data_IF_840284283210
#
_entry.id   IF_840284283210
#
_cell.length_a   1.000
_cell.length_b   1.000
_cell.length_c   1.000
_cell.angle_alpha   90.00
_cell.angle_beta   90.00
_cell.angle_gamma   90.00
#
_symmetry.space_group_name_H-M   'P 1'
#
loop_
_entity.id
_entity.type
_entity.pdbx_description
1 polymer ?
#
# COMPACT_ATOMS: atom_id res chain seq x y z
N UNK A 1 -17.02 8.49 -12.28
CA UNK A 1 -17.85 6.78 -11.83
C UNK A 1 -19.05 6.85 -12.62
N UNK A 2 -19.97 7.41 -12.06
CA UNK A 2 -21.74 6.95 -12.73
C UNK A 2 -21.18 7.25 -14.16
N UNK A 3 -20.80 8.17 -15.09
CA UNK A 3 -20.90 7.80 -16.54
C UNK A 3 -20.52 6.32 -16.97
N UNK A 4 -19.08 6.17 -16.27
CA UNK A 4 -18.54 4.92 -16.44
C UNK A 4 -19.43 3.58 -16.22
N UNK A 5 -19.99 3.66 -15.05
CA UNK A 5 -20.82 2.60 -14.54
C UNK A 5 -22.17 2.67 -15.24
N UNK A 6 -22.73 3.71 -15.94
CA UNK A 6 -23.39 3.55 -17.07
C UNK A 6 -23.52 2.88 -18.48
N UNK A 7 -22.31 2.81 -18.61
CA UNK A 7 -21.59 2.09 -19.83
C UNK A 7 -21.31 0.53 -19.40
N UNK A 8 -21.55 -0.04 -18.14
CA UNK A 8 -21.56 -1.30 -17.49
C UNK A 8 -19.97 -1.52 -17.49
N UNK A 9 -19.57 -0.79 -17.44
CA UNK A 9 -17.76 -0.84 -17.29
C UNK A 9 -17.38 -0.65 -15.53
N UNK A 10 -16.31 -0.85 -15.25
CA UNK A 10 -15.94 -0.54 -14.08
C UNK A 10 -14.23 0.57 -14.24
N UNK A 11 -14.32 0.63 -13.26
CA UNK A 11 -13.21 2.47 -13.34
C UNK A 11 -12.09 2.06 -12.38
N UNK A 12 -10.97 2.64 -12.84
CA UNK A 12 -9.78 2.97 -11.48
C UNK A 12 -10.01 4.35 -11.23
N UNK A 13 -9.81 4.62 -9.79
CA UNK A 13 -9.56 5.90 -9.45
C UNK A 13 -8.26 6.11 -8.81
N UNK A 14 -7.24 6.57 -9.22
CA UNK A 14 -5.87 6.39 -9.44
C UNK A 14 -5.35 8.14 -8.72
N UNK A 15 -5.85 8.69 -8.01
CA UNK A 15 -5.74 9.95 -7.45
C UNK A 15 -4.81 9.85 -6.80
N UNK A 16 -4.18 10.68 -6.39
CA UNK A 16 -2.63 11.10 -5.30
C UNK A 16 -3.35 11.00 -3.73
N UNK A 17 -3.23 10.68 -3.32
CA UNK A 17 -3.37 10.49 -1.44
C UNK A 17 -3.91 11.55 -0.41
N UNK A 18 -4.95 11.95 -0.39
CA UNK A 18 -5.43 12.38 0.38
C UNK A 18 -6.71 13.57 -0.38
N UNK A 19 -6.99 13.11 -1.97
CA UNK A 19 -7.97 13.81 -2.17
C UNK A 19 -9.34 13.04 -2.36
N UNK A 20 -9.46 12.43 -1.42
CA UNK A 20 -10.49 12.11 -1.05
C UNK A 20 -10.99 10.69 -1.61
N UNK A 21 -10.39 9.85 -2.49
CA UNK A 21 -10.67 8.64 -3.07
C UNK A 21 -11.90 8.03 -2.02
N UNK A 22 -12.00 7.68 -0.76
CA UNK A 22 -12.86 6.95 -0.17
C UNK A 22 -14.43 7.70 0.17
N UNK A 23 -14.49 9.07 0.07
CA UNK A 23 -15.43 9.76 0.04
C UNK A 23 -15.81 9.83 -1.33
N UNK A 24 -15.75 10.28 -2.69
CA UNK A 24 -15.72 9.33 -3.92
C UNK A 24 -16.07 7.97 -4.11
N UNK A 25 -16.09 7.05 -3.52
CA UNK A 25 -15.87 5.75 -3.68
C UNK A 25 -17.42 6.01 -2.74
N UNK A 26 -17.65 5.98 -1.42
CA UNK A 26 -19.06 6.61 -0.74
C UNK A 26 -20.05 7.02 -0.99
N UNK A 27 -19.56 8.19 -1.96
CA UNK A 27 -20.98 8.59 -3.18
C UNK A 27 -21.53 8.31 -4.15
N UNK A 28 -20.53 6.88 -4.31
CA UNK A 28 -20.42 6.59 -5.93
C UNK A 28 -21.56 5.07 -5.36
N UNK A 29 -21.60 4.61 -3.95
CA UNK A 29 -22.13 3.38 -3.51
C UNK A 29 -23.52 4.37 -3.14
N UNK A 30 -23.27 5.33 -2.55
CA UNK A 30 -25.11 5.93 -2.61
C UNK A 30 -25.86 5.71 -3.88
N UNK A 31 -25.34 6.12 -4.62
CA UNK A 31 -25.83 6.31 -6.10
C UNK A 31 -26.18 5.52 -7.21
N UNK A 32 -25.57 3.76 -6.39
CA UNK A 32 -25.78 2.97 -7.07
C UNK A 32 -26.81 2.42 -5.94
N UNK A 33 -26.82 2.03 -4.67
CA UNK A 33 -27.97 1.88 -3.98
C UNK A 33 -29.36 2.63 -4.79
N UNK A 34 -29.21 3.75 -5.06
CA UNK A 34 -30.58 4.75 -5.14
C UNK A 34 -31.03 4.03 -6.64
N UNK A 35 -30.24 3.43 -7.66
CA UNK A 35 -30.36 3.11 -8.84
C UNK A 35 -31.02 1.51 -8.82
N UNK A 36 -30.37 0.68 -8.07
CA UNK A 36 -30.56 -0.24 -7.57
C UNK A 36 -30.63 -0.84 -6.21
N UNK A 37 -31.51 -0.89 -5.94
CA UNK A 37 -31.71 -1.21 -4.44
C UNK A 37 -32.26 -2.21 -4.01
N UNK A 38 -32.11 -3.17 -4.68
CA UNK A 38 -31.93 -4.89 -4.85
C UNK A 38 -31.09 -5.14 -5.36
N UNK A 39 -29.85 -4.75 -5.74
CA UNK A 39 -29.00 -4.87 -5.93
C UNK A 39 -27.42 -5.67 -5.36
N UNK A 40 -28.36 -6.24 -3.79
CA UNK A 40 -27.33 -7.20 -2.52
C UNK A 40 -26.11 -5.34 -2.36
N UNK A 41 -25.18 -5.77 -1.25
CA UNK A 41 -24.39 -5.64 -0.73
C UNK A 41 -23.35 -4.46 -1.79
N UNK A 42 -22.20 -3.87 -1.38
CA UNK A 42 -21.50 -3.56 -2.08
C UNK A 42 -20.29 -3.89 -0.88
N UNK A 43 -19.51 -4.44 -1.54
CA UNK A 43 -17.85 -5.20 -1.02
C UNK A 43 -16.81 -4.16 -1.03
N UNK A 44 -16.15 -3.79 0.05
CA UNK A 44 -14.97 -3.31 -0.05
C UNK A 44 -14.21 -3.80 0.50
N UNK A 45 -12.96 -4.26 -0.25
CA UNK A 45 -11.65 -5.31 0.16
C UNK A 45 -10.32 -4.31 0.68
N UNK A 46 -9.98 -3.77 1.63
CA UNK A 46 -8.99 -2.88 1.91
C UNK A 46 -7.62 -3.69 2.74
N UNK A 47 -6.58 -2.42 3.09
CA UNK A 47 -5.61 -3.22 3.82
C UNK A 47 -6.61 -3.23 5.12
N UNK A 48 -5.82 -3.61 6.48
CA UNK A 48 -6.61 -4.12 7.93
C UNK A 48 -6.37 -2.91 8.24
N UNK A 49 -5.13 -2.15 8.67
CA UNK A 49 -4.90 -0.57 8.87
C UNK A 49 -6.20 0.17 8.35
N UNK A 50 -7.03 0.43 7.39
CA UNK A 50 -7.65 1.44 7.02
C UNK A 50 -9.16 1.30 7.01
N UNK A 51 -9.57 -0.34 7.33
CA UNK A 51 -11.04 -0.75 7.55
C UNK A 51 -11.32 0.34 8.84
N UNK A 52 -10.84 0.86 9.87
CA UNK A 52 -11.68 1.88 10.74
C UNK A 52 -11.76 3.28 10.08
N UNK A 53 -10.81 3.73 9.29
CA UNK A 53 -11.06 4.73 8.23
C UNK A 53 -12.36 4.65 7.41
N UNK A 54 -12.58 3.53 6.68
CA UNK A 54 -13.34 3.50 5.93
C UNK A 54 -14.91 3.61 6.46
N UNK A 55 -14.77 2.59 8.04
CA UNK A 55 -16.16 3.21 8.80
C UNK A 55 -16.58 4.39 9.55
N UNK A 56 -15.43 5.03 10.06
CA UNK A 56 -15.51 6.77 10.35
C UNK A 56 -16.05 7.44 9.35
N UNK A 57 -15.22 7.32 7.82
CA UNK A 57 -15.81 7.98 6.75
C UNK A 57 -17.09 7.29 6.49
N UNK A 58 -17.60 6.74 6.34
CA UNK A 58 -19.06 6.18 6.10
C UNK A 58 -19.99 6.48 6.98
N UNK A 59 -19.70 6.81 8.28
CA UNK A 59 -20.50 7.38 9.16
C UNK A 59 -20.63 8.92 8.97
N UNK A 60 -19.66 9.46 9.08
CA UNK A 60 -19.27 10.86 8.68
C UNK A 60 -20.22 11.43 7.36
N UNK A 61 -19.67 10.34 6.09
CA UNK A 61 -20.01 11.01 4.92
C UNK A 61 -21.77 10.26 4.06
N UNK A 62 -22.05 9.14 4.73
CA UNK A 62 -22.79 8.20 4.21
C UNK A 62 -23.80 7.74 5.77
N UNK A 63 -24.34 8.48 6.49
CA UNK A 63 -24.76 7.91 7.61
C UNK A 63 -26.00 7.02 7.34
N UNK A 64 -26.55 7.22 6.19
CA UNK A 64 -27.57 6.66 5.69
C UNK A 64 -27.36 4.66 4.88
N UNK A 65 -26.10 4.51 5.13
CA UNK A 65 -25.54 3.59 4.63
C UNK A 65 -26.00 2.90 5.63
N UNK A 66 -26.26 1.17 6.14
CA UNK A 66 -25.91 0.04 7.37
C UNK A 66 -24.59 -0.66 6.43
N UNK A 67 -23.60 -0.20 7.45
CA UNK A 67 -22.22 -0.61 7.34
C UNK A 67 -21.98 -1.68 8.08
N UNK A 68 -21.07 -3.02 7.68
CA UNK A 68 -20.57 -3.79 8.48
C UNK A 68 -19.35 -4.11 7.96
N UNK A 69 -18.55 -3.90 8.72
CA UNK A 69 -16.89 -4.24 8.91
C UNK A 69 -16.37 -6.14 9.58
N UNK A 70 -16.01 -6.49 8.72
CA UNK A 70 -15.61 -8.01 8.56
C UNK A 70 -14.23 -8.41 9.18
N UNK A 71 -13.65 -7.89 10.33
CA UNK A 71 -12.38 -8.10 11.14
C UNK A 71 -11.61 -9.67 11.58
N UNK A 72 -10.52 -10.02 11.77
CA UNK A 72 -10.49 -10.93 12.49
C UNK A 72 -10.80 -10.79 14.49
N UNK A 73 -11.97 -11.64 14.23
CA UNK A 73 -12.49 -12.05 15.43
C UNK A 73 -13.28 -13.27 15.67
N UNK A 74 -13.57 -13.05 17.05
CA UNK A 74 -14.66 -14.38 17.28
C UNK A 74 -15.77 -14.65 16.66
N UNK A 75 -16.48 -13.19 16.57
CA UNK A 75 -17.70 -12.73 16.18
C UNK A 75 -17.88 -13.20 14.68
N UNK A 76 -16.93 -12.90 14.10
CA UNK A 76 -16.51 -13.21 12.22
C UNK A 76 -17.90 -13.99 11.83
N UNK A 77 -17.83 -15.06 12.67
CA UNK A 77 -18.60 -15.88 11.62
C UNK A 77 -20.26 -15.33 12.12
N UNK A 78 -20.51 -14.85 13.20
CA UNK A 78 -21.87 -14.91 13.28
C UNK A 78 -22.12 -13.42 12.47
N UNK A 79 -20.97 -12.22 12.13
CA UNK A 79 -21.57 -11.10 11.46
C UNK A 79 -21.37 -11.80 10.42
N UNK A 80 -20.64 -12.76 9.54
CA UNK A 80 -21.34 -12.81 7.90
C UNK A 80 -22.35 -13.40 7.66
N UNK A 81 -23.32 -13.82 8.77
CA UNK A 81 -25.06 -14.01 8.33
C UNK A 81 -26.00 -12.67 8.13
N UNK A 82 -25.12 -11.59 8.81
CA UNK A 82 -25.55 -10.39 8.46
C UNK A 82 -25.22 -9.32 7.13
N UNK A 83 -23.84 -10.44 6.00
CA UNK A 83 -23.76 -9.81 5.15
C UNK A 83 -25.38 -9.25 4.48
N UNK A 84 -26.34 -9.92 3.99
CA UNK A 84 -27.14 -9.62 3.24
C UNK A 84 -28.29 -8.31 3.81
N UNK A 85 -28.22 -8.18 5.23
CA UNK A 85 -28.74 -7.10 5.68
C UNK A 85 -28.07 -5.37 5.20
N UNK A 86 -27.14 -5.89 5.44
CA UNK A 86 -25.90 -4.36 4.72
C UNK A 86 -26.09 -3.80 3.42
N UNK A 87 -25.68 -2.39 3.67
CA UNK A 87 -25.33 -1.57 1.93
C UNK A 87 -23.92 -1.78 1.65
N UNK A 88 -23.10 -1.53 2.81
CA UNK A 88 -21.34 -1.66 2.68
C UNK A 88 -20.78 -2.50 3.89
N UNK A 89 -20.40 -3.42 2.84
CA UNK A 89 -19.58 -4.89 3.83
C UNK A 89 -18.36 -4.23 3.53
N UNK A 90 -17.25 -4.03 4.78
CA UNK A 90 -15.82 -3.88 4.56
C UNK A 90 -15.15 -5.17 5.25
N UNK A 91 -14.25 -5.33 4.00
CA UNK A 91 -13.30 -6.67 5.11
C UNK A 91 -11.68 -6.56 3.92
N UNK A 92 -10.73 -7.23 4.46
CA UNK A 92 -9.60 -7.26 4.51
C UNK A 92 -9.14 -8.49 3.30
N UNK A 93 -7.98 -8.28 2.32
CA UNK A 93 -8.05 -9.24 1.74
C UNK A 93 -7.09 -10.46 2.13
N UNK A 94 -6.71 -10.54 3.12
CA UNK A 94 -6.43 -11.58 4.00
C UNK A 94 -7.66 -12.44 4.15
N UNK A 95 -8.53 -11.93 4.91
CA UNK A 95 -9.90 -12.36 5.39
C UNK A 95 -10.69 -13.28 3.46
N UNK A 96 -11.10 -11.80 3.21
CA UNK A 96 -11.19 -12.78 1.42
C UNK A 96 -11.02 -13.52 0.97
N UNK A 97 -9.81 -14.03 0.86
CA UNK A 97 -9.17 -15.33 0.37
C UNK A 97 -9.12 -16.45 1.29
N UNK A 98 -9.38 -16.29 2.46
CA UNK A 98 -9.82 -17.37 3.49
C UNK A 98 -11.09 -17.27 2.99
N UNK A 99 -11.75 -16.87 3.01
CA UNK A 99 -13.71 -17.15 3.18
C UNK A 99 -13.90 -16.93 2.09
N UNK A 100 -13.46 -16.95 0.63
CA UNK A 100 -13.76 -17.07 -0.65
C UNK A 100 -14.97 -17.87 -0.63
N UNK A 101 -15.21 -19.18 -0.90
CA UNK A 101 -16.13 -19.63 -0.84
C UNK A 101 -17.45 -19.31 -0.97
N UNK A 102 -17.43 -18.68 0.37
CA UNK A 102 -18.73 -17.78 0.54
C UNK A 102 -18.93 -16.71 -0.20
N UNK A 103 -17.82 -15.85 -0.15
CA UNK A 103 -18.27 -14.57 -1.10
C UNK A 103 -18.52 -14.99 -2.40
N UNK A 104 -18.43 -16.10 -2.71
CA UNK A 104 -19.10 -16.55 -3.86
C UNK A 104 -20.32 -16.75 -4.24
N UNK A 105 -20.96 -16.72 -3.04
CA UNK A 105 -22.59 -17.20 -2.55
C UNK A 105 -23.27 -15.91 -2.57
N UNK A 106 -22.82 -14.33 -2.79
CA UNK A 106 -22.86 -13.61 -2.28
C UNK A 106 -22.91 -12.81 -3.59
N UNK A 107 -24.12 -12.25 -4.61
CA UNK A 107 -24.65 -11.51 -5.02
C UNK A 107 -23.85 -9.73 -5.02
N UNK A 108 -23.03 -8.83 -5.43
CA UNK A 108 -22.61 -8.39 -5.10
C UNK A 108 -23.31 -7.15 -5.78
N UNK A 109 -23.81 -5.56 -5.68
CA UNK A 109 -24.33 -4.95 -6.00
C UNK A 109 -22.41 -4.26 -6.85
N UNK A 110 -21.64 -4.06 -5.91
CA UNK A 110 -20.04 -3.59 -6.25
C UNK A 110 -19.70 -4.69 -5.83
N UNK A 111 -17.96 -4.65 -5.98
CA UNK A 111 -16.69 -4.77 -5.94
C UNK A 111 -15.53 -3.82 -5.81
N UNK A 112 -15.26 -3.31 -4.58
CA UNK A 112 -14.14 -2.14 -4.36
C UNK A 112 -12.85 -2.53 -3.75
N UNK A 113 -11.47 -2.42 -4.50
CA UNK A 113 -10.47 -2.47 -4.00
C UNK A 113 -10.01 -1.84 -3.81
N UNK A 114 -9.43 -0.96 -2.52
CA UNK A 114 -8.80 -0.02 -1.53
C UNK A 114 -7.29 -0.43 -1.64
N UNK A 115 -6.55 0.34 -2.19
CA UNK A 115 -5.03 0.13 -2.01
C UNK A 115 -4.49 -1.23 -3.08
N UNK A 116 -5.48 -0.85 -4.20
CA UNK A 116 -5.32 -2.06 -5.48
C UNK A 116 -3.75 -2.73 -6.27
N UNK A 117 -3.11 -1.63 -5.45
CA UNK A 117 -1.70 -2.78 -5.87
C UNK A 117 -1.85 -3.63 -4.61
N UNK A 118 -2.01 -4.18 -3.93
CA UNK A 118 -2.13 -5.66 -3.22
C UNK A 118 -2.89 -6.42 -4.44
N UNK A 119 -2.96 -6.26 -5.66
CA UNK A 119 -3.52 -7.09 -6.63
C UNK A 119 -2.63 -7.22 -7.62
N UNK A 120 -1.21 -6.57 -7.82
CA UNK A 120 -0.30 -6.13 -9.16
C UNK A 120 0.25 -7.51 -9.46
N UNK A 121 0.34 -8.87 -8.29
CA UNK A 121 0.65 -9.55 -9.15
C UNK A 121 -0.59 -10.60 -9.56
N UNK A 122 -0.75 -11.06 -10.64
CA UNK A 122 -1.79 -11.47 -11.18
C UNK A 122 -1.51 -12.90 -10.85
N UNK A 123 -0.34 -13.66 -10.50
CA UNK A 123 -0.48 -14.94 -9.85
C UNK A 123 -0.92 -15.12 -8.91
N UNK A 124 -0.77 -14.30 -7.61
CA UNK A 124 -0.59 -14.39 -6.53
C UNK A 124 -2.20 -14.76 -5.75
N UNK A 125 -1.91 -15.55 -5.40
CA UNK A 125 -3.59 -16.66 -4.73
C UNK A 125 -4.83 -15.32 -4.35
N UNK A 126 -4.32 -14.00 -3.72
CA UNK A 126 -5.11 -12.79 -3.16
C UNK A 126 -5.90 -12.25 -4.76
N UNK A 127 -5.07 -12.32 -5.83
CA UNK A 127 -5.60 -11.67 -7.11
C UNK A 127 -6.10 -12.67 -7.51
N UNK A 128 -6.19 -14.22 -7.41
CA UNK A 128 -7.35 -14.80 -7.67
C UNK A 128 -8.42 -14.77 -7.54
N UNK A 129 -8.04 -14.87 -5.90
CA UNK A 129 -9.26 -14.44 -5.18
C UNK A 129 -10.46 -13.44 -5.13
N UNK A 130 -9.88 -12.63 -6.14
CA UNK A 130 -10.76 -10.81 -5.96
C UNK A 130 -11.39 -11.17 -7.65
N UNK A 131 -10.83 -12.05 -8.52
CA UNK A 131 -11.24 -11.74 -9.79
C UNK A 131 -12.46 -13.22 -9.80
N UNK A 132 -12.70 -13.86 -9.03
CA UNK A 132 -13.85 -14.83 -8.56
C UNK A 132 -14.92 -14.25 -8.02
N UNK A 133 -14.99 -12.89 -7.60
CA UNK A 133 -15.89 -11.95 -7.43
C UNK A 133 -16.89 -11.39 -8.01
N UNK A 134 -18.11 -12.00 -7.67
CA UNK A 134 -19.54 -12.12 -8.31
C UNK A 134 -20.34 -10.35 -7.73
N UNK A 135 -19.74 -9.62 -8.69
CA UNK A 135 -20.02 -8.07 -8.28
C UNK A 135 -20.23 -7.47 -9.87
N UNK A 136 -21.65 -6.95 -10.25
CA UNK A 136 -21.93 -5.88 -11.22
C UNK A 136 -21.19 -4.65 -11.73
N UNK A 137 -20.54 -3.76 -10.52
CA UNK A 137 -19.83 -2.61 -10.99
C UNK A 137 -18.57 -3.46 -9.96
N UNK A 138 -17.29 -3.11 -10.56
CA UNK A 138 -16.46 -3.02 -10.05
C UNK A 138 -15.26 -2.18 -9.86
N UNK A 139 -15.17 -1.63 -8.97
CA UNK A 139 -13.94 -0.51 -8.65
C UNK A 139 -12.54 -0.45 -8.08
N UNK A 140 -11.71 0.22 -8.88
CA UNK A 140 -10.32 -0.22 -7.81
C UNK A 140 -10.00 1.22 -7.84
N UNK A 141 -9.16 1.46 -6.50
CA UNK A 141 -8.78 2.59 -5.69
C UNK A 141 -7.20 2.38 -5.63
N UNK A 142 -6.37 3.44 -6.24
CA UNK A 142 -4.98 3.48 -5.61
C UNK A 142 -4.18 4.62 -5.50
N UNK A 143 -3.38 5.12 -4.96
CA UNK A 143 -2.44 6.16 -5.08
C UNK A 143 -1.16 5.64 -6.25
N UNK A 144 -0.86 5.08 -6.25
CA UNK A 144 0.39 4.32 -7.37
C UNK A 144 -0.46 3.37 -8.10
N UNK A 145 -0.55 3.70 -9.26
CA UNK A 145 -1.59 2.58 -9.89
C UNK A 145 -0.28 1.89 -11.10
N UNK A 146 0.75 2.20 -11.10
CA UNK A 146 2.26 2.08 -11.32
C UNK A 146 3.34 1.72 -10.98
N UNK A 147 4.18 0.93 -10.19
CA UNK A 147 4.56 1.16 -9.43
C UNK A 147 5.66 0.73 -9.67
N UNK A 148 6.31 -0.46 -10.55
CA UNK A 148 7.71 -1.34 -11.04
C UNK A 148 7.28 -1.59 -12.65
N UNK A 149 5.88 -1.97 -12.78
CA UNK A 149 6.22 -2.57 -14.56
C UNK A 149 4.72 -2.35 -14.76
N UNK A 150 4.58 -2.31 -16.20
CA UNK A 150 3.04 -2.03 -16.79
C UNK A 150 2.25 -3.33 -16.56
N UNK A 151 3.10 -4.89 -16.01
CA UNK A 151 2.16 -5.42 -15.43
C UNK A 151 0.76 -5.46 -14.59
N UNK A 152 1.55 -4.26 -13.53
CA UNK A 152 0.48 -3.97 -12.02
C UNK A 152 -0.18 -4.33 -12.57
N UNK A 153 -0.89 -2.89 -13.87
CA UNK A 153 -2.30 -2.28 -14.44
C UNK A 153 -2.36 -3.40 -15.07
N UNK A 154 -2.33 -4.39 -15.75
CA UNK A 154 -2.73 -4.97 -15.92
C UNK A 154 -3.49 -6.00 -15.42
N UNK A 155 -3.16 -6.58 -14.11
CA UNK A 155 -3.49 -7.68 -12.88
C UNK A 155 -4.83 -6.52 -12.55
N UNK A 156 -4.88 -5.38 -12.55
CA UNK A 156 -6.07 -4.40 -11.48
C UNK A 156 -6.80 -3.91 -13.08
N UNK A 157 -6.69 -4.29 -14.12
CA UNK A 157 -7.79 -3.87 -15.38
C UNK A 157 -8.49 -5.22 -15.21
N UNK A 158 -7.85 -6.35 -14.64
CA UNK A 158 -8.46 -7.60 -15.24
C UNK A 158 -9.49 -7.71 -13.93
N UNK A 159 -8.83 -7.26 -12.79
CA UNK A 159 -10.48 -7.22 -11.91
C UNK A 159 -11.65 -6.31 -12.75
N UNK A 160 -10.89 -5.10 -12.62
CA UNK A 160 -12.01 -4.27 -12.74
C UNK A 160 -12.89 -3.93 -14.22
N UNK A 161 -12.04 -4.39 -15.60
CA UNK A 161 -12.90 -4.42 -16.88
C UNK A 161 -12.28 -5.57 -17.03
N UNK A 162 -12.39 -7.28 -17.24
CA UNK A 162 -11.97 -8.79 -17.59
C UNK A 162 -11.95 -8.69 -18.86
N UNK A 163 -10.47 -8.89 -19.42
CA UNK A 163 -10.52 -8.79 -21.07
C UNK A 163 -10.24 -7.58 -22.09
N UNK A 164 -10.41 -6.50 -20.77
CA UNK A 164 -10.21 -5.41 -21.79
C UNK A 164 -8.79 -4.65 -22.45
N UNK A 165 -7.95 -5.15 -21.34
CA UNK A 165 -6.69 -5.04 -22.13
C UNK A 165 -5.73 -6.42 -22.54
N UNK A 166 -6.76 -7.36 -23.06
CA UNK A 166 -6.43 -8.56 -23.64
C UNK A 166 -5.92 -9.82 -23.11
N UNK A 167 -5.19 -10.83 -23.26
CA UNK A 167 -4.50 -11.97 -23.05
C UNK A 167 -2.80 -11.35 -22.32
N UNK A 168 -2.49 -11.83 -20.87
CA UNK A 168 -1.87 -10.97 -20.57
C UNK A 168 -0.26 -11.44 -21.39
N UNK A 169 0.00 -12.21 -22.10
CA UNK A 169 1.38 -12.81 -22.95
C UNK A 169 1.10 -11.53 -23.97
N UNK A 170 0.04 -11.30 -24.34
CA UNK A 170 0.02 -10.04 -25.99
C UNK A 170 0.24 -8.76 -25.15
N UNK A 171 -0.29 -8.71 -23.75
CA UNK A 171 0.10 -7.72 -23.24
C UNK A 171 1.41 -7.04 -22.47
N UNK A 172 2.30 -8.03 -22.21
CA UNK A 172 3.79 -8.21 -21.68
C UNK A 172 4.74 -7.77 -23.15
N UNK A 173 4.28 -8.85 -24.62
CA UNK A 173 4.59 -8.55 -25.03
C UNK A 173 5.13 -6.78 -26.21
N UNK A 174 3.88 -6.56 -25.90
CA UNK A 174 3.47 -5.33 -26.38
C UNK A 174 4.07 -4.04 -25.67
N UNK A 175 3.64 -4.27 -24.09
CA UNK A 175 3.42 -3.04 -23.05
C UNK A 175 4.66 -3.02 -22.07
N UNK A 176 5.44 -4.46 -21.84
CA UNK A 176 5.65 -4.31 -20.32
C UNK A 176 7.43 -4.94 -20.93
N UNK A 177 8.11 -4.68 -21.82
CA UNK A 177 9.38 -4.81 -21.85
C UNK A 177 10.32 -3.91 -22.05
N UNK A 178 11.28 -4.13 -21.37
CA UNK A 178 12.45 -3.02 -21.27
C UNK A 178 12.81 -1.70 -22.45
N UNK A 179 12.46 -2.29 -23.36
CA UNK A 179 12.86 -2.01 -24.91
C UNK A 179 11.47 -1.28 -25.12
N UNK A 180 10.25 -1.12 -24.83
CA UNK A 180 9.01 -0.85 -25.28
C UNK A 180 9.28 0.15 -25.56
N UNK A 181 8.30 0.58 -27.23
CA UNK A 181 8.77 1.91 -28.37
C UNK A 181 7.88 2.97 -26.91
N UNK A 182 7.82 3.81 -27.18
CA UNK A 182 7.23 5.32 -26.40
C UNK A 182 6.02 5.49 -27.39
N UNK A 183 5.92 4.71 -28.24
CA UNK A 183 4.37 4.80 -29.16
C UNK A 183 3.36 3.80 -28.28
N UNK A 184 4.02 2.48 -27.88
CA UNK A 184 3.18 1.60 -27.06
C UNK A 184 2.90 2.49 -25.88
N UNK A 185 3.77 2.52 -25.04
CA UNK A 185 3.00 3.90 -23.87
C UNK A 185 2.07 4.58 -23.85
N UNK A 186 2.28 5.62 -25.11
CA UNK A 186 0.90 6.37 -25.51
C UNK A 186 -0.21 5.81 -26.13
N UNK A 187 -0.18 4.38 -26.84
CA UNK A 187 -1.42 3.69 -26.96
C UNK A 187 -1.85 3.36 -26.01
N UNK A 188 -0.84 2.97 -25.10
CA UNK A 188 -1.98 2.09 -23.22
C UNK A 188 -2.06 3.15 -22.92
N UNK A 189 -1.62 4.67 -22.56
CA UNK A 189 -2.42 5.42 -21.81
C UNK A 189 -3.51 6.04 -22.56
N UNK A 190 -3.86 6.39 -23.94
CA UNK A 190 -5.06 6.26 -24.45
C UNK A 190 -6.29 5.41 -24.52
N UNK A 191 -5.98 3.69 -24.20
CA UNK A 191 -6.61 2.88 -23.93
C UNK A 191 -7.39 3.18 -22.50
N UNK A 192 -6.24 3.55 -21.37
CA UNK A 192 -6.82 4.02 -19.93
C UNK A 192 -7.51 4.84 -19.93
N UNK A 193 -7.12 6.07 -20.50
CA UNK A 193 -8.20 7.37 -20.24
C UNK A 193 -9.65 7.35 -20.12
N UNK A 194 -10.18 6.55 -20.62
CA UNK A 194 -12.01 6.41 -20.28
C UNK A 194 -12.38 5.70 -19.23
N UNK A 195 -11.40 5.00 -18.52
CA UNK A 195 -11.79 3.93 -17.51
C UNK A 195 -10.75 4.05 -16.19
N UNK A 196 -10.23 4.90 -16.14
CA UNK A 196 -8.45 5.64 -15.35
C UNK A 196 -9.16 7.11 -15.58
N UNK A 197 -9.09 7.47 -13.73
CA UNK A 197 -8.93 8.98 -13.46
C UNK A 197 -7.72 9.23 -12.55
N UNK A 198 -6.80 10.03 -12.78
CA UNK A 198 -5.22 10.20 -11.91
C UNK A 198 -5.32 11.65 -11.91
N UNK A 199 -5.38 12.33 -10.68
CA UNK A 199 -5.34 13.83 -10.62
C UNK A 199 -3.88 14.03 -9.85
N UNK A 200 -3.22 14.54 -9.91
CA UNK A 200 -1.93 14.78 -8.59
C UNK A 200 -2.49 16.56 -8.18
N UNK A 201 -2.02 16.32 -6.72
CA UNK A 201 -2.21 17.61 -5.88
C UNK A 201 -1.62 18.75 -6.23
N UNK A 202 -0.88 18.49 -7.25
CA UNK A 202 -0.46 19.84 -7.54
C UNK A 202 -1.35 20.64 -8.92
N UNK A 203 -2.42 19.72 -9.30
CA UNK A 203 -2.87 20.53 -10.11
C UNK A 203 -4.45 20.50 -9.80
N UNK A 204 -4.90 20.18 -8.43
CA UNK A 204 -6.15 19.95 -7.90
C UNK A 204 -6.40 20.63 -6.42
N UNK A 205 -5.49 21.30 -6.33
CA UNK A 205 -4.83 21.67 -4.90
C UNK A 205 -3.91 23.12 -4.90
N UNK A 206 -3.85 23.93 -5.53
CA UNK A 206 -3.12 24.80 -5.52
C UNK A 206 -2.75 25.66 -4.49
N UNK A 207 -3.57 25.36 -3.59
CA UNK A 207 -3.71 26.51 -2.80
C UNK A 207 -2.71 25.57 -1.37
N UNK A 208 -2.12 24.67 -2.12
CA UNK A 208 -1.59 23.87 -0.97
C UNK A 208 0.22 24.12 -1.06
N UNK A 209 1.22 24.53 0.10
CA UNK A 209 2.32 24.77 -0.54
C UNK A 209 3.39 23.92 -0.84
N UNK A 210 4.45 24.01 -1.58
CA UNK A 210 4.59 23.54 -2.38
C UNK A 210 5.82 22.11 -1.06
N UNK A 211 5.81 20.93 -1.83
CA UNK A 211 6.37 20.34 -1.05
C UNK A 211 7.88 20.54 -0.38
N UNK A 212 8.59 20.98 0.40
CA UNK A 212 9.98 20.85 0.28
C UNK A 212 11.44 19.51 0.81
N UNK A 213 11.74 19.08 0.26
CA UNK A 213 12.36 18.31 0.31
C UNK A 213 13.45 18.10 0.94
N UNK A 214 14.25 17.79 2.04
CA UNK A 214 15.74 18.39 2.21
C UNK A 214 16.35 17.49 2.93
N UNK A 215 17.59 16.61 2.20
CA UNK A 215 18.94 15.53 2.43
C UNK A 215 19.38 16.43 3.62
N UNK A 216 19.03 15.13 4.88
CA UNK A 216 20.26 15.78 5.95
C UNK A 216 21.46 14.73 5.94
N UNK A 217 22.58 14.53 5.75
CA UNK A 217 23.48 13.82 5.82
C UNK A 217 24.14 13.68 7.62
N UNK A 218 23.95 12.51 8.04
CA UNK A 218 24.60 12.19 9.39
C UNK A 218 26.24 11.56 9.70
N UNK A 219 26.70 12.07 10.33
CA UNK A 219 27.95 10.84 10.49
C UNK A 219 27.87 10.39 11.89
N UNK A 220 28.49 9.27 11.83
CA UNK A 220 28.56 8.07 12.38
C UNK A 220 29.74 8.02 13.39
N UNK A 221 28.49 8.39 15.09
CA UNK A 221 29.93 8.45 16.11
C UNK A 221 30.59 7.53 15.91
N UNK A 222 31.84 7.53 16.66
CA UNK A 222 33.31 7.17 16.58
C UNK A 222 33.17 5.43 16.96
N UNK A 223 32.15 5.79 18.00
CA UNK A 223 31.83 3.87 18.12
C UNK A 223 31.31 3.19 17.21
N UNK A 224 29.94 3.62 16.94
CA UNK A 224 29.14 3.47 15.87
C UNK A 224 29.96 3.01 14.66
N UNK A 225 30.79 4.00 14.07
CA UNK A 225 32.11 3.90 13.24
C UNK A 225 32.92 2.43 13.39
N UNK A 226 33.08 2.28 14.50
CA UNK A 226 34.21 0.98 14.65
C UNK A 226 33.30 -0.31 14.51
N UNK A 227 31.99 -0.23 15.01
CA UNK A 227 31.03 -1.45 14.83
C UNK A 227 30.47 -1.44 13.56
N UNK A 228 30.48 -0.43 12.30
CA UNK A 228 29.93 -0.38 10.92
C UNK A 228 30.97 -1.05 10.35
N UNK A 229 32.54 -1.01 10.65
CA UNK A 229 33.99 -1.55 10.16
C UNK A 229 33.62 -2.81 10.35
N UNK A 230 33.35 -3.45 11.56
CA UNK A 230 33.68 -4.72 11.86
C UNK A 230 32.65 -5.27 11.31
N UNK A 231 31.53 -5.03 11.49
CA UNK A 231 29.93 -5.69 10.42
C UNK A 231 30.50 -5.49 8.93
N UNK A 232 30.92 -4.69 8.47
CA UNK A 232 31.78 -4.57 7.26
C UNK A 232 32.29 -5.90 6.33
N UNK A 233 33.33 -5.59 7.65
CA UNK A 233 34.47 -6.86 7.34
C UNK A 233 33.77 -8.37 7.37
N UNK A 234 33.04 -8.54 8.43
CA UNK A 234 32.17 -9.89 8.70
C UNK A 234 31.33 -9.92 7.01
N UNK A 235 30.84 -8.93 7.02
CA UNK A 235 29.62 -8.88 5.18
C UNK A 235 30.92 -9.43 4.26
N UNK A 236 31.84 -9.13 4.05
CA UNK A 236 33.03 -8.99 3.10
C UNK A 236 33.43 -10.43 3.36
N UNK A 237 33.62 -10.82 4.17
CA UNK A 237 34.26 -12.61 4.36
C UNK A 237 33.19 -13.59 4.04
N UNK A 238 31.75 -13.58 4.27
CA UNK A 238 30.44 -13.78 4.04
C UNK A 238 30.56 -13.75 2.34
N UNK A 239 30.62 -12.77 1.65
CA UNK A 239 30.23 -12.95 0.47
C UNK A 239 31.67 -12.93 -0.04
N UNK A 240 32.84 -13.20 0.12
CA UNK A 240 33.82 -14.27 -0.40
C UNK A 240 34.04 -15.29 -0.34
N UNK A 241 33.83 -16.24 0.87
CA UNK A 241 32.96 -17.79 0.79
C UNK A 241 31.82 -18.18 0.04
N UNK A 242 31.26 -17.01 -0.23
CA UNK A 242 29.92 -17.36 -0.78
C UNK A 242 30.16 -17.33 -2.25
N UNK A 243 31.52 -16.25 -2.56
CA UNK A 243 31.58 -16.52 -4.21
C UNK A 243 32.48 -17.82 -4.41
N UNK A 244 32.99 -18.41 -3.84
CA UNK A 244 34.10 -19.76 -3.61
C UNK A 244 32.59 -21.27 -3.75
N UNK A 245 31.54 -20.82 -3.09
CA UNK A 245 30.75 -21.91 -3.10
C UNK A 245 30.33 -22.33 -4.52
N UNK A 246 29.54 -23.66 -4.90
CA UNK A 246 29.23 -24.31 -6.21
C UNK A 246 27.63 -23.35 -6.90
N UNK A 247 27.20 -22.96 -5.72
CA UNK A 247 25.77 -22.15 -6.39
C UNK A 247 26.21 -20.40 -6.44
N UNK A 248 27.16 -20.58 -5.95
CA UNK A 248 27.96 -18.66 -6.15
C UNK A 248 27.06 -17.54 -5.38
N UNK A 249 26.91 -16.11 -5.49
CA UNK A 249 26.71 -15.12 -5.39
C UNK A 249 24.68 -15.41 -5.80
N UNK A 250 24.62 -16.57 -6.57
CA UNK A 250 23.02 -16.01 -7.01
C UNK A 250 21.95 -16.84 -5.82
N UNK A 251 22.53 -18.44 -5.39
CA UNK A 251 22.01 -18.98 -4.45
C UNK A 251 21.91 -18.39 -3.16
N UNK A 252 23.08 -17.52 -2.77
CA UNK A 252 23.02 -16.98 -1.35
C UNK A 252 22.25 -15.54 -1.39
N UNK A 253 21.34 -15.01 -2.15
CA UNK A 253 20.79 -13.87 -1.69
C UNK A 253 20.48 -13.42 -0.72
N UNK A 254 19.79 -14.48 0.03
CA UNK A 254 19.18 -13.84 1.42
C UNK A 254 19.95 -13.65 2.55
N UNK A 255 21.24 -14.09 2.40
CA UNK A 255 22.38 -13.94 3.19
C UNK A 255 23.42 -12.56 2.76
N UNK A 256 23.60 -12.81 1.74
CA UNK A 256 23.70 -10.96 1.20
C UNK A 256 22.91 -9.65 1.61
N UNK A 257 21.34 -10.67 1.52
CA UNK A 257 20.72 -9.24 1.94
C UNK A 257 20.89 -9.36 3.53
N UNK A 258 21.01 -9.86 4.27
CA UNK A 258 21.07 -10.05 5.86
C UNK A 258 22.12 -9.31 6.39
N UNK A 259 23.81 -9.37 5.50
CA UNK A 259 24.18 -8.76 5.73
C UNK A 259 24.23 -7.07 5.43
N UNK A 260 23.54 -6.76 4.10
CA UNK A 260 23.59 -5.53 4.18
C UNK A 260 22.31 -4.74 4.95
N UNK A 261 21.09 -5.78 5.13
CA UNK A 261 20.19 -4.97 6.69
C UNK A 261 20.93 -5.04 7.40
N UNK A 262 21.63 -5.68 8.00
CA UNK A 262 22.97 -5.24 9.77
C UNK A 262 23.20 -4.19 9.19
N UNK A 263 24.40 -4.13 8.23
CA UNK A 263 25.12 -2.29 8.05
C UNK A 263 23.94 -1.31 8.30
N UNK A 264 22.86 -1.47 7.32
CA UNK A 264 22.00 -0.73 7.08
C UNK A 264 21.20 -0.42 9.18
N UNK A 265 21.35 -1.20 9.71
CA UNK A 265 20.74 -1.55 11.16
C UNK A 265 21.78 -0.48 12.13
N UNK A 266 22.96 -0.74 11.81
CA UNK A 266 24.24 -0.28 12.55
C UNK A 266 24.05 1.48 12.26
N UNK A 267 23.92 1.72 10.94
CA UNK A 267 23.59 3.46 10.38
C UNK A 267 22.57 4.07 10.92
N UNK A 268 21.82 3.48 11.84
CA UNK A 268 20.05 3.69 12.15
C UNK A 268 20.79 4.18 13.78
N UNK A 269 20.99 2.88 14.25
CA UNK A 269 21.16 2.97 15.91
C UNK A 269 22.14 1.38 16.41
N UNK A 270 22.89 1.24 16.86
CA UNK A 270 24.02 0.49 17.46
C UNK A 270 23.29 -0.46 17.68
N UNK A 271 22.36 -0.34 18.80
CA UNK A 271 21.29 -1.48 19.82
C UNK A 271 20.66 -2.12 18.98
N UNK A 272 20.54 -1.92 17.60
CA UNK A 272 19.84 -2.78 16.47
C UNK A 272 20.47 -3.72 15.95
N UNK A 273 21.63 -4.06 16.56
CA UNK A 273 22.84 -4.98 16.33
C UNK A 273 23.56 -5.59 17.35
N UNK A 274 22.88 -5.20 17.91
CA UNK A 274 23.27 -5.75 19.65
C UNK A 274 24.63 -5.21 20.45
N UNK A 275 24.62 -4.01 20.24
CA UNK A 275 25.87 -2.89 20.20
C UNK A 275 26.08 -2.52 21.65
N UNK A 276 26.77 -2.03 22.19
CA UNK A 276 26.80 -2.00 24.04
C UNK A 276 26.15 -0.74 24.25
N UNK A 277 25.59 -0.48 24.95
CA UNK A 277 24.74 0.73 25.39
C UNK A 277 25.94 1.56 25.81
N UNK A 278 25.13 2.83 25.24
CA UNK A 278 25.85 4.39 25.56
C UNK A 278 26.94 4.28 23.88
N UNK A 279 26.70 3.82 22.72
CA UNK A 279 27.50 3.78 21.79
C UNK A 279 27.24 5.11 20.85
N UNK A 280 26.00 5.42 21.62
CA UNK A 280 25.15 7.06 20.63
C UNK A 280 24.68 6.57 19.39
N UNK A 281 24.43 7.78 18.61
CA UNK A 281 23.34 7.29 17.21
C UNK A 281 23.92 8.78 16.58
N UNK A 282 24.65 9.05 15.72
CA UNK A 282 24.36 10.38 15.32
C UNK A 282 22.96 10.22 14.08
N UNK A 283 22.31 9.88 13.89
CA UNK A 283 21.59 9.34 13.30
C UNK A 283 20.04 10.09 14.43
N UNK A 284 20.21 9.89 15.16
CA UNK A 284 19.29 9.91 16.53
C UNK A 284 19.86 11.87 16.80
N UNK A 285 20.95 11.99 17.01
CA UNK A 285 21.55 13.44 17.23
C UNK A 285 21.06 14.38 15.96
N UNK A 286 21.59 13.80 14.80
CA UNK A 286 21.09 15.12 13.66
C UNK A 286 19.11 15.20 13.57
N UNK A 287 18.71 13.77 14.34
CA UNK A 287 16.93 14.06 14.09
C UNK A 287 16.41 15.01 15.46
N UNK A 288 17.32 14.77 16.65
CA UNK A 288 16.81 15.53 17.99
C UNK A 288 17.45 17.36 17.88
N UNK A 289 18.07 17.65 16.79
CA UNK A 289 18.95 18.71 16.63
C UNK A 289 17.48 19.47 15.48
N UNK A 290 16.97 18.71 14.66
CA UNK A 290 15.73 19.07 14.04
C UNK A 290 14.48 19.24 14.85
N UNK A 291 14.10 18.35 15.61
CA UNK A 291 13.02 17.97 15.83
C UNK A 291 12.74 18.86 17.25
N UNK A 292 13.48 19.37 18.18
CA UNK A 292 13.54 20.36 18.76
C UNK A 292 12.95 21.64 19.20
N UNK A 293 13.74 22.51 17.78
CA UNK A 293 13.10 23.21 17.21
C UNK A 293 11.36 23.33 16.80
N UNK A 294 11.20 22.63 16.23
CA UNK A 294 9.87 22.04 15.24
C UNK A 294 8.75 22.17 16.36
N UNK A 295 9.05 21.30 17.28
CA UNK A 295 8.30 20.76 18.71
C UNK A 295 8.26 21.90 19.36
N UNK A 296 8.99 22.82 19.41
CA UNK A 296 8.69 24.11 20.74
C UNK A 296 8.21 25.26 19.88
N UNK A 297 7.60 25.02 17.85
CA UNK A 297 7.19 25.74 17.30
C UNK A 297 5.50 25.45 17.37
N UNK A 298 5.31 24.38 18.12
CA UNK A 298 4.31 23.50 18.08
C UNK A 298 4.00 22.73 16.69
N UNK A 299 4.73 22.71 15.65
CA UNK A 299 4.48 22.06 15.07
C UNK A 299 4.35 20.34 15.13
N UNK A 300 3.52 19.64 14.07
CA UNK A 300 3.32 18.09 14.33
C UNK A 300 4.15 17.62 13.15
N UNK A 301 4.73 16.30 13.93
CA UNK A 301 5.81 15.87 13.15
C UNK A 301 5.77 14.09 12.90
N UNK A 302 5.91 13.78 11.81
CA UNK A 302 5.47 12.39 11.72
C UNK A 302 7.25 11.42 11.31
N UNK A 303 7.57 10.80 12.34
CA UNK A 303 8.68 9.75 11.69
C UNK A 303 8.69 8.79 11.24
N UNK A 304 9.21 8.23 10.18
CA UNK A 304 9.19 6.73 9.72
C UNK A 304 10.62 6.15 9.41
N UNK A 305 10.33 4.95 10.20
CA UNK A 305 12.04 4.16 9.97
C UNK A 305 11.17 2.53 9.24
N UNK A 306 11.90 1.92 8.25
CA UNK A 306 11.62 0.74 7.79
C UNK A 306 11.64 -0.19 9.26
N UNK A 307 12.84 -0.05 10.14
CA UNK A 307 12.92 -0.66 11.74
C UNK A 307 12.20 -0.52 12.42
N UNK A 308 11.25 -1.69 13.28
CA UNK A 308 10.06 -1.09 14.02
C UNK A 308 11.16 -1.07 15.54
N UNK A 309 12.16 -1.57 15.52
CA UNK A 309 13.02 -1.33 16.73
C UNK A 309 13.53 -0.09 16.74
N UNK A 310 13.93 0.38 15.79
CA UNK A 310 14.63 1.18 15.86
C UNK A 310 13.63 2.82 16.26
N UNK A 311 12.24 2.50 15.51
CA UNK A 311 10.90 3.38 16.10
C UNK A 311 10.64 3.38 17.79
N UNK A 312 11.15 2.40 18.36
CA UNK A 312 10.89 1.14 19.34
C UNK A 312 12.25 2.48 20.73
N UNK A 313 13.53 2.20 19.92
CA UNK A 313 14.28 2.91 20.88
C UNK A 313 14.15 4.49 21.02
N UNK A 314 13.90 4.92 19.19
CA UNK A 314 13.01 6.53 19.77
C UNK A 314 12.05 6.82 20.66
N UNK A 315 11.00 6.15 20.61
CA UNK A 315 10.20 6.50 21.61
C UNK A 315 10.27 6.41 22.95
N UNK A 316 11.58 5.89 23.21
CA UNK A 316 11.99 5.17 24.76
C UNK A 316 13.01 6.79 24.78
N UNK A 317 13.67 7.38 24.01
CA UNK A 317 14.52 8.31 24.17
C UNK A 317 13.50 9.53 24.09
N UNK A 318 12.65 9.50 23.37
CA UNK A 318 11.64 11.12 23.48
C UNK A 318 11.22 10.83 24.96
N UNK A 319 10.83 9.49 25.15
CA UNK A 319 10.40 10.06 26.65
C UNK A 319 11.46 10.58 27.77
N UNK A 320 12.53 10.15 27.62
CA UNK A 320 13.32 10.20 28.84
C UNK A 320 13.55 12.03 28.51
N UNK A 321 13.55 12.94 26.96
CA UNK A 321 13.48 13.78 26.95
C UNK A 321 12.63 14.50 27.20
N UNK A 322 11.35 14.35 27.73
CA UNK A 322 9.78 14.83 28.09
C UNK A 322 9.57 15.39 26.83
N UNK A 323 10.04 14.81 25.65
CA UNK A 323 9.08 15.34 23.99
C UNK A 323 7.90 13.98 24.41
N UNK A 324 6.66 14.34 23.86
CA UNK A 324 5.44 13.92 24.04
C UNK A 324 4.40 13.67 22.87
#
# INVERSE_FOLDING_TARGET
LAFVSGLGMGAILADDMGLGKTVQALAWIEWLRERDPNGGPTLVVCPASVVYNWQREAERFTPELRVLALTSGEERHTLRNEVPHHDLVITTYALLRRDLERWRSFPLRAAILDEAQNIKNPSAVVSRAVLELDARYRLALTGTPIENRALDLWSIMQFVNPGYLGRRAAFIASYDRPDAPVHSRRLLAARLRPVMVRRLKEQVAPDLPDRIEERRECELTPGQRKLYLAELMRGRATVDRLKASPDGVMGHKIEILAALTRLRQVCCHPALVGGRDGLGSGKFDTLFEILEPLLAEGRKVLVFSQFVECLKLLATEMKARAIG
#
